data_IF_344951723995
#
_entry.id   IF_344951723995
#
_cell.length_a   1.000
_cell.length_b   1.000
_cell.length_c   1.000
_cell.angle_alpha   90.00
_cell.angle_beta   90.00
_cell.angle_gamma   90.00
#
_symmetry.space_group_name_H-M   'P 1'
#
loop_
_entity.id
_entity.type
_entity.pdbx_description
1 polymer ?
#
# COMPACT_ATOMS: atom_id res chain seq x y z
N UNK A 1 4.14 10.40 -10.28
CA UNK A 1 5.37 9.40 -9.81
C UNK A 1 4.88 8.80 -8.49
N UNK A 2 4.95 7.36 -8.15
CA UNK A 2 4.34 7.15 -7.20
C UNK A 2 5.06 6.73 -5.93
N UNK A 3 4.46 6.89 -4.79
CA UNK A 3 5.53 6.50 -3.49
C UNK A 3 4.87 5.61 -3.10
N UNK A 4 6.12 4.37 -2.84
CA UNK A 4 5.65 3.51 -2.04
C UNK A 4 5.92 3.09 -0.82
N UNK A 5 5.37 2.96 0.36
CA UNK A 5 5.54 2.86 1.68
C UNK A 5 5.75 1.52 1.93
N UNK A 6 6.74 0.96 2.99
CA UNK A 6 6.74 -0.02 3.46
C UNK A 6 6.86 -0.13 5.44
N UNK A 7 6.01 -0.47 6.45
CA UNK A 7 5.63 -0.28 6.94
C UNK A 7 7.39 -1.87 7.79
N UNK A 8 8.58 -0.98 8.26
CA UNK A 8 8.75 -2.51 8.80
C UNK A 8 9.26 -2.22 10.61
N UNK A 9 9.14 -3.23 10.77
CA UNK A 9 9.29 -3.57 11.93
C UNK A 9 10.14 -5.28 13.07
N UNK A 10 11.42 -4.87 12.91
CA UNK A 10 11.84 -6.00 13.43
C UNK A 10 12.12 -7.26 11.94
N UNK A 11 12.60 -6.91 11.43
CA UNK A 11 12.33 -7.74 9.70
C UNK A 11 13.45 -6.95 8.75
N UNK A 12 14.58 -6.20 8.98
CA UNK A 12 15.99 -5.55 8.59
C UNK A 12 16.02 -6.92 7.08
N UNK A 13 16.04 -8.28 7.91
CA UNK A 13 16.80 -9.04 7.07
C UNK A 13 15.81 -8.81 5.91
N UNK A 14 14.45 -9.01 5.63
CA UNK A 14 13.70 -8.59 4.69
C UNK A 14 13.64 -7.72 3.74
N UNK A 15 14.11 -6.60 4.40
CA UNK A 15 14.13 -5.21 3.44
C UNK A 15 15.22 -5.24 2.07
N UNK A 16 16.11 -5.84 2.32
CA UNK A 16 17.15 -6.27 1.03
C UNK A 16 16.08 -6.90 0.07
N UNK A 17 15.38 -8.42 -0.47
CA UNK A 17 14.97 -9.19 -1.14
C UNK A 17 13.82 -8.13 -1.20
N UNK A 18 13.11 -7.56 -0.67
CA UNK A 18 12.15 -6.60 -0.81
C UNK A 18 12.45 -5.40 -2.30
N UNK A 19 13.20 -4.58 -1.82
CA UNK A 19 13.69 -3.57 -2.84
C UNK A 19 14.43 -4.47 -4.09
N UNK A 20 15.17 -5.42 -3.57
CA UNK A 20 15.57 -6.58 -5.15
C UNK A 20 14.67 -6.98 -5.95
N UNK A 21 13.37 -7.03 -5.09
CA UNK A 21 12.13 -7.56 -5.82
C UNK A 21 11.51 -6.25 -6.63
N UNK A 22 11.36 -4.65 -5.72
CA UNK A 22 11.27 -3.48 -6.70
C UNK A 22 11.98 -3.34 -8.31
N UNK A 23 13.46 -3.80 -8.25
CA UNK A 23 14.07 -3.41 -9.21
C UNK A 23 13.09 -4.45 -10.41
N UNK A 24 12.66 -5.48 -10.34
CA UNK A 24 12.08 -6.15 -11.74
C UNK A 24 11.12 -5.38 -12.02
N UNK A 25 10.62 -4.20 -11.46
CA UNK A 25 8.55 -3.60 -12.18
C UNK A 25 9.29 -3.25 -13.28
N UNK A 26 8.40 -3.35 -14.45
CA UNK A 26 8.77 -2.58 -15.81
C UNK A 26 8.81 -1.21 -15.87
N UNK A 27 8.07 -0.46 -14.43
CA UNK A 27 8.28 1.24 -14.76
C UNK A 27 9.29 1.21 -12.83
N UNK A 28 9.87 2.00 -13.40
CA UNK A 28 10.42 2.68 -11.78
C UNK A 28 10.20 4.07 -11.75
N UNK A 29 9.29 4.74 -12.16
CA UNK A 29 8.77 5.81 -12.13
C UNK A 29 8.12 5.80 -10.58
N UNK A 30 8.76 5.97 -9.83
CA UNK A 30 8.51 5.74 -7.77
C UNK A 30 9.68 5.65 -7.01
N UNK A 31 9.16 6.44 -5.94
CA UNK A 31 10.18 6.13 -4.53
C UNK A 31 9.75 5.26 -3.63
N UNK A 32 10.93 4.45 -2.97
CA UNK A 32 10.54 3.57 -1.58
C UNK A 32 10.75 4.53 -0.54
N UNK A 33 9.69 4.09 0.76
CA UNK A 33 9.79 4.75 1.62
C UNK A 33 9.63 3.91 2.95
N UNK A 34 10.41 3.52 3.55
CA UNK A 34 10.37 2.36 4.37
C UNK A 34 10.92 3.28 5.92
N UNK A 35 9.47 2.66 6.65
CA UNK A 35 9.41 3.44 7.84
C UNK A 35 9.89 2.14 9.03
N UNK A 36 10.97 2.07 9.51
CA UNK A 36 11.22 1.73 10.59
C UNK A 36 11.02 1.87 11.92
N UNK A 37 9.92 1.09 12.00
CA UNK A 37 9.06 1.36 13.78
C UNK A 37 9.31 0.97 14.62
N UNK A 38 11.10 1.55 15.06
CA UNK A 38 11.95 1.42 16.22
C UNK A 38 12.28 0.06 16.31
N UNK A 39 12.97 -0.34 15.33
CA UNK A 39 13.71 -2.28 15.26
C UNK A 39 14.72 -2.13 16.38
N UNK A 40 14.76 -3.09 16.55
CA UNK A 40 15.95 -3.46 17.78
C UNK A 40 17.36 -3.31 16.89
N UNK A 41 17.65 -3.77 15.28
CA UNK A 41 18.47 -3.81 14.30
C UNK A 41 18.38 -2.98 13.19
N UNK A 42 18.60 -1.18 13.01
CA UNK A 42 17.60 -0.47 12.36
C UNK A 42 18.17 -1.15 10.67
N UNK A 43 16.51 -0.80 10.22
CA UNK A 43 17.16 -0.55 8.86
C UNK A 43 18.33 0.06 8.12
N UNK A 44 19.22 -0.51 7.73
CA UNK A 44 19.60 0.75 6.72
C UNK A 44 19.90 -0.29 5.42
N UNK A 45 19.84 0.94 4.15
CA UNK A 45 19.80 0.83 3.00
C UNK A 45 21.64 0.91 2.11
N UNK A 46 22.48 0.28 2.08
CA UNK A 46 23.41 0.49 1.60
C UNK A 46 23.43 0.52 0.18
N UNK A 47 23.10 -0.44 -0.68
CA UNK A 47 22.80 -0.61 -1.86
C UNK A 47 22.63 0.66 -2.77
N UNK A 48 22.50 0.97 -4.21
CA UNK A 48 21.88 1.90 -4.69
C UNK A 48 21.06 1.08 -5.96
N UNK A 49 19.85 1.80 -5.69
CA UNK A 49 18.62 1.30 -6.70
C UNK A 49 18.41 2.07 -7.80
N UNK A 50 17.69 1.56 -8.79
CA UNK A 50 17.36 2.42 -9.76
C UNK A 50 16.18 3.48 -9.70
N UNK A 51 15.49 3.48 -8.40
CA UNK A 51 14.55 4.52 -7.46
C UNK A 51 15.02 4.96 -6.85
N UNK A 52 14.05 5.98 -5.39
CA UNK A 52 14.87 6.76 -4.83
C UNK A 52 14.15 5.68 -3.72
N UNK A 53 15.52 5.57 -2.42
CA UNK A 53 15.15 5.12 -1.14
C UNK A 53 15.21 5.74 -0.44
N UNK A 54 14.07 5.84 0.90
CA UNK A 54 14.01 6.88 1.93
C UNK A 54 13.80 5.46 3.22
N UNK A 55 14.86 5.68 3.89
CA UNK A 55 14.48 5.34 5.32
C UNK A 55 14.24 6.43 6.69
N UNK A 56 13.17 6.33 7.46
CA UNK A 56 12.98 7.12 8.51
C UNK A 56 12.83 5.91 9.54
N UNK A 57 12.64 6.14 10.61
CA UNK A 57 13.14 5.68 11.84
C UNK A 57 12.44 6.18 12.39
N UNK A 58 11.66 5.83 13.37
CA UNK A 58 10.55 6.05 14.40
C UNK A 58 11.40 6.16 15.64
N UNK A 59 11.71 6.93 16.81
CA UNK A 59 12.05 6.76 17.98
C UNK A 59 11.37 5.67 18.92
N UNK A 60 10.05 5.46 18.83
CA UNK A 60 9.53 4.55 19.68
C UNK A 60 8.43 4.15 18.74
N UNK A 61 8.14 2.26 18.98
CA UNK A 61 7.35 1.00 18.24
C UNK A 61 5.68 2.04 18.40
N UNK A 62 5.31 2.48 17.12
CA UNK A 62 3.92 3.21 16.82
C UNK A 62 3.08 2.28 15.90
N UNK A 63 3.54 1.24 15.53
CA UNK A 63 2.85 0.23 14.97
C UNK A 63 2.24 0.75 13.50
N UNK A 64 2.21 -0.06 12.56
CA UNK A 64 2.29 -0.68 11.30
C UNK A 64 1.14 0.72 10.82
N UNK A 65 0.04 1.38 11.13
CA UNK A 65 -1.08 2.19 11.01
C UNK A 65 -0.22 3.44 11.09
N UNK A 66 0.59 3.79 12.04
CA UNK A 66 1.27 4.89 11.98
C UNK A 66 2.31 4.91 11.08
N UNK A 67 3.19 4.14 10.66
CA UNK A 67 4.26 3.24 10.23
C UNK A 67 3.73 4.32 8.72
N UNK A 68 2.79 3.67 7.83
CA UNK A 68 2.34 4.01 6.79
C UNK A 68 1.77 5.62 6.94
N UNK A 69 1.34 6.06 7.77
CA UNK A 69 0.94 6.95 8.12
C UNK A 69 2.17 8.14 8.00
N UNK A 70 3.32 8.15 8.57
CA UNK A 70 4.56 8.42 8.49
C UNK A 70 5.03 8.69 6.99
N UNK A 71 4.37 7.44 6.61
CA UNK A 71 5.55 7.08 5.00
C UNK A 71 4.41 8.67 3.95
N UNK A 72 3.27 8.18 4.10
CA UNK A 72 2.25 8.78 3.43
C UNK A 72 2.50 10.37 3.67
N UNK A 73 2.79 10.83 5.01
CA UNK A 73 3.29 12.63 5.34
C UNK A 73 4.92 12.60 4.17
N UNK A 74 5.73 11.56 4.19
CA UNK A 74 6.49 12.24 4.04
C UNK A 74 7.05 12.02 2.62
N UNK A 75 6.24 10.90 1.84
CA UNK A 75 6.30 10.80 0.38
C UNK A 75 6.45 12.54 -0.64
N UNK A 76 6.46 11.90 -1.75
CA UNK A 76 6.70 12.92 -2.86
C UNK A 76 6.00 12.96 -4.03
N UNK A 77 5.79 11.49 -3.88
CA UNK A 77 4.42 11.40 -4.85
C UNK A 77 3.36 11.49 -4.93
N UNK A 78 2.01 11.57 -5.80
CA UNK A 78 0.93 12.04 -5.61
C UNK A 78 -0.66 10.59 -5.43
N UNK A 79 0.53 9.50 -5.43
CA UNK A 79 -0.22 8.57 -5.74
C UNK A 79 0.35 7.66 -4.41
N UNK A 80 -0.06 6.88 -3.40
CA UNK A 80 0.45 6.25 -2.48
C UNK A 80 -0.16 4.52 -2.67
N UNK A 81 0.98 4.29 -2.43
CA UNK A 81 1.09 2.52 -2.72
C UNK A 81 1.53 1.94 -1.24
N UNK A 82 1.10 0.65 -0.62
CA UNK A 82 1.53 0.19 0.25
C UNK A 82 1.97 -1.17 0.08
N UNK A 83 3.03 -1.81 0.64
CA UNK A 83 3.74 -3.11 0.17
C UNK A 83 4.34 -3.37 2.15
N UNK A 84 3.77 -4.52 2.28
CA UNK A 84 4.22 -4.90 3.57
C UNK A 84 5.53 -5.83 3.65
N UNK A 85 6.22 -6.08 4.03
CA UNK A 85 8.00 -6.25 4.02
C UNK A 85 8.13 -7.47 3.38
N UNK A 86 7.08 -8.54 3.66
CA UNK A 86 6.83 -10.48 3.32
C UNK A 86 5.98 -10.28 2.14
N UNK A 87 5.70 -9.10 1.59
CA UNK A 87 4.54 -8.97 -0.07
C UNK A 87 5.93 -8.79 -1.00
N UNK A 88 5.15 -9.12 -1.95
CA UNK A 88 6.16 -8.47 -3.40
C UNK A 88 5.13 -8.63 -4.17
N UNK A 89 5.31 -7.33 -4.91
CA UNK A 89 4.41 -6.93 -6.16
C UNK A 89 4.46 -7.14 -7.63
N UNK A 90 3.56 -8.33 -7.84
CA UNK A 90 3.78 -8.37 -9.72
C UNK A 90 4.96 -7.20 -10.74
N UNK A 91 5.51 -7.73 -11.24
CA UNK A 91 6.26 -6.97 -12.12
C UNK A 91 5.71 -5.84 -12.76
N UNK A 92 4.35 -5.93 -13.45
CA UNK A 92 3.64 -5.32 -13.90
C UNK A 92 2.89 -3.80 -13.07
N UNK A 93 3.15 -4.09 -11.97
CA UNK A 93 1.99 -3.39 -11.28
C UNK A 93 2.13 -1.79 -11.35
N UNK A 94 3.60 -1.43 -11.11
CA UNK A 94 3.59 0.05 -11.20
C UNK A 94 3.51 0.69 -12.40
N UNK A 95 3.84 0.04 -13.43
CA UNK A 95 3.65 0.52 -14.96
C UNK A 95 1.57 0.51 -15.49
N UNK A 96 1.22 -0.87 -14.89
CA UNK A 96 0.11 -0.72 -15.13
C UNK A 96 -0.90 0.54 -14.04
N UNK A 97 -0.71 0.58 -12.80
CA UNK A 97 -1.07 1.97 -12.00
C UNK A 97 -1.01 3.12 -12.83
N UNK A 98 -0.01 3.50 -13.21
CA UNK A 98 0.44 5.07 -14.13
C UNK A 98 -0.25 4.72 -15.17
N UNK A 99 -0.40 3.97 -16.06
CA UNK A 99 -1.32 4.06 -17.64
C UNK A 99 -2.80 3.77 -16.86
N UNK A 100 -3.17 3.49 -15.91
CA UNK A 100 -4.98 3.63 -15.34
C UNK A 100 -5.05 5.10 -14.59
N UNK A 101 -3.85 5.52 -13.95
CA UNK A 101 -3.86 7.07 -13.56
C UNK A 101 -4.10 8.37 -14.45
N UNK A 102 -3.16 7.88 -15.66
CA UNK A 102 -3.13 8.53 -17.09
C UNK A 102 -4.64 8.54 -17.70
N UNK A 103 -5.09 7.06 -17.83
CA UNK A 103 -6.15 6.98 -18.67
C UNK A 103 -7.68 7.54 -17.90
N UNK A 104 -7.54 7.98 -16.61
CA UNK A 104 -8.73 8.29 -15.89
C UNK A 104 -7.96 9.11 -14.81
N UNK A 105 -7.90 10.44 -15.29
CA UNK A 105 -7.52 11.49 -14.17
C UNK A 105 -8.61 11.88 -12.81
N UNK A 106 -10.02 11.43 -13.22
CA UNK A 106 -10.67 11.97 -12.54
C UNK A 106 -10.73 10.79 -10.55
N UNK A 107 -10.26 9.49 -11.27
CA UNK A 107 -10.30 8.58 -10.16
C UNK A 107 -9.17 9.05 -8.79
N UNK A 108 -9.69 8.20 -7.95
CA UNK A 108 -8.63 8.46 -6.31
C UNK A 108 -7.97 7.45 -6.00
N UNK A 109 -8.79 6.37 -6.23
CA UNK A 109 -8.41 5.31 -5.42
C UNK A 109 -8.69 4.38 -6.74
N UNK A 110 -7.43 3.15 -6.65
CA UNK A 110 -7.16 2.09 -7.27
C UNK A 110 -7.12 1.12 -6.40
N UNK A 111 -8.11 -0.13 -6.86
CA UNK A 111 -7.87 -1.50 -6.27
C UNK A 111 -8.03 -2.68 -7.00
N UNK A 112 -7.05 -3.88 -6.52
CA UNK A 112 -6.90 -5.06 -7.43
C UNK A 112 -7.02 -6.16 -6.71
N UNK A 113 -6.85 -7.37 -7.61
CA UNK A 113 -6.56 -8.59 -6.65
C UNK A 113 -5.49 -8.78 -6.71
N UNK A 114 -5.01 -9.71 -5.69
CA UNK A 114 -3.82 -10.12 -5.13
C UNK A 114 -3.42 -12.00 -5.19
N UNK A 115 -2.36 -12.52 -5.52
CA UNK A 115 -2.34 -13.74 -5.41
C UNK A 115 -1.97 -13.83 -3.76
N UNK A 116 -2.77 -14.75 -3.46
CA UNK A 116 -2.17 -15.43 -1.98
C UNK A 116 -1.66 -16.60 -1.90
N UNK A 117 -0.33 -16.66 -1.61
CA UNK A 117 0.21 -18.13 -1.50
C UNK A 117 0.28 -18.49 0.19
N UNK A 118 -0.56 -19.67 0.21
CA UNK A 118 -0.69 -20.41 1.77
C UNK A 118 0.53 -21.43 1.76
N UNK A 119 1.73 -21.01 2.39
CA UNK A 119 2.78 -21.83 2.26
C UNK A 119 3.22 -23.28 3.30
N UNK A 120 2.33 -22.66 4.22
CA UNK A 120 1.87 -24.04 4.97
C UNK A 120 1.14 -25.22 4.73
N UNK A 121 -0.37 -24.74 3.93
CA UNK A 121 -1.19 -25.64 3.56
C UNK A 121 -0.83 -26.02 2.33
N UNK A 122 0.02 -25.18 1.33
CA UNK A 122 0.49 -25.77 -0.13
C UNK A 122 -0.60 -25.42 -0.89
N UNK A 123 -1.38 -24.25 -0.82
CA UNK A 123 -1.99 -23.81 -1.96
C UNK A 123 -2.25 -22.62 -2.14
N UNK A 124 -2.73 -22.33 -2.88
CA UNK A 124 -2.84 -20.65 -3.83
C UNK A 124 -4.15 -19.92 -4.14
N UNK A 125 -4.47 -18.59 -4.02
CA UNK A 125 -5.31 -18.42 -4.44
C UNK A 125 -5.43 -17.11 -4.91
N UNK A 126 -6.61 -16.34 -5.90
CA UNK A 126 -6.49 -15.09 -6.35
C UNK A 126 -7.56 -14.61 -5.66
N UNK A 127 -7.87 -13.27 -5.07
CA UNK A 127 -8.52 -12.39 -4.09
C UNK A 127 -9.91 -11.89 -5.50
N UNK A 128 -11.00 -11.48 -5.42
CA UNK A 128 -12.10 -11.30 -6.19
C UNK A 128 -12.44 -10.27 -5.43
N UNK A 129 -11.72 -9.22 -5.72
CA UNK A 129 -12.62 -7.90 -5.26
C UNK A 129 -14.02 -7.81 -6.17
N UNK A 130 -15.28 -6.96 -5.39
CA UNK A 130 -16.25 -6.75 -5.60
C UNK A 130 -16.11 -5.50 -7.11
N UNK A 131 -16.91 -4.85 -7.81
CA UNK A 131 -17.43 -4.33 -8.60
C UNK A 131 -17.35 -2.87 -8.11
N UNK A 132 -16.92 -1.78 -8.65
CA UNK A 132 -16.77 -0.21 -8.10
C UNK A 132 -18.11 0.03 -8.31
N UNK A 133 -19.14 -0.04 -8.43
CA UNK A 133 -20.91 0.10 -8.74
C UNK A 133 -21.43 -0.87 -7.76
N UNK A 134 -20.71 -2.09 -7.06
CA UNK A 134 -21.30 -2.69 -6.10
C UNK A 134 -20.42 -2.57 -4.33
N UNK A 135 -19.65 -1.27 -4.74
CA UNK A 135 -19.09 -0.49 -3.54
C UNK A 135 -20.38 0.26 -2.48
N UNK A 136 -20.45 -0.70 -1.71
CA UNK A 136 -21.25 0.27 -0.24
C UNK A 136 -20.88 0.33 0.98
N UNK A 137 -21.31 0.90 1.64
CA UNK A 137 -21.12 0.78 3.29
C UNK A 137 -21.77 -0.45 3.94
N UNK A 138 -22.70 -0.54 3.65
CA UNK A 138 -23.92 -2.22 4.10
C UNK A 138 -23.01 -3.07 3.77
N UNK A 139 -22.13 -3.65 2.25
CA UNK A 139 -21.19 -4.35 2.20
C UNK A 139 -20.42 -4.67 2.41
N UNK A 140 -19.37 -3.45 2.54
CA UNK A 140 -18.19 -2.97 3.06
C UNK A 140 -18.15 -3.68 4.85
N UNK A 141 -19.13 -2.87 5.30
CA UNK A 141 -19.65 -3.92 6.81
C UNK A 141 -19.92 -4.87 7.11
N UNK A 142 -20.47 -5.74 5.54
CA UNK A 142 -20.28 -7.46 5.99
C UNK A 142 -19.25 -8.45 5.83
N UNK A 143 -18.38 -7.93 4.88
CA UNK A 143 -17.00 -8.13 4.86
C UNK A 143 -16.09 -7.24 3.75
N UNK A 144 -14.85 -7.01 4.15
CA UNK A 144 -13.73 -6.36 3.21
C UNK A 144 -13.37 -7.22 1.83
N UNK A 145 -14.58 -6.40 0.82
CA UNK A 145 -14.68 -7.34 -0.29
C UNK A 145 -13.58 -6.34 -1.43
N UNK A 146 -13.08 -5.35 -0.68
CA UNK A 146 -11.72 -4.45 -1.44
C UNK A 146 -10.27 -5.19 -1.18
N UNK A 147 -9.95 -5.17 -0.18
CA UNK A 147 -8.93 -5.72 -0.21
C UNK A 147 -8.18 -4.82 1.53
N UNK A 148 -6.87 -5.76 1.26
CA UNK A 148 -5.84 -5.06 2.00
C UNK A 148 -4.79 -3.93 1.48
N UNK A 149 -4.08 -3.11 2.49
CA UNK A 149 -3.23 -2.13 1.93
C UNK A 149 -2.56 -2.63 0.68
N UNK A 150 -1.72 -3.79 0.71
CA UNK A 150 -0.79 -4.15 -0.79
C UNK A 150 -1.79 -4.14 -1.96
N UNK A 151 -3.27 -3.85 -1.85
CA UNK A 151 -4.08 -4.28 -2.63
C UNK A 151 -4.28 -2.79 -3.85
N UNK A 152 -4.24 -1.56 -2.64
CA UNK A 152 -4.75 -0.58 -3.13
C UNK A 152 -3.49 0.32 -3.38
N UNK A 153 -3.59 1.37 -4.46
CA UNK A 153 -3.47 2.70 -4.94
C UNK A 153 -4.16 3.96 -4.33
N UNK A 154 -3.94 5.07 -3.99
CA UNK A 154 -5.12 6.49 -3.66
C UNK A 154 -3.86 7.06 -3.89
N UNK A 155 -4.74 8.45 -4.39
CA UNK A 155 -4.25 9.75 -3.97
C UNK A 155 -3.87 10.27 -3.19
N UNK A 156 -2.32 11.01 -2.67
CA UNK A 156 -2.33 11.25 -0.97
C UNK A 156 -3.06 12.11 -0.72
N UNK A 157 -3.40 13.31 -1.85
CA UNK A 157 -4.51 14.16 -1.14
C UNK A 157 -5.68 13.38 -0.48
N UNK A 158 -6.22 12.52 -0.75
CA UNK A 158 -7.46 11.92 -0.25
C UNK A 158 -6.71 11.33 0.90
N UNK A 159 -5.80 10.23 0.69
CA UNK A 159 -5.38 9.86 1.95
C UNK A 159 -5.16 10.70 3.43
N UNK A 160 -4.26 11.54 2.95
CA UNK A 160 -4.29 12.89 4.35
C UNK A 160 -5.68 13.44 4.53
N UNK A 161 -6.57 13.97 3.19
CA UNK A 161 -8.53 14.29 3.68
C UNK A 161 -8.53 13.67 4.96
N UNK A 162 -8.89 12.23 4.40
CA UNK A 162 -9.80 11.64 5.56
C UNK A 162 -8.65 10.69 6.67
N UNK A 163 -7.56 11.79 6.87
CA UNK A 163 -6.72 11.80 8.40
C UNK A 163 -6.13 10.22 8.06
N UNK A 164 -5.72 9.52 6.81
CA UNK A 164 -5.36 8.38 6.77
C UNK A 164 -5.70 7.03 7.85
N UNK A 165 -4.81 6.03 8.26
CA UNK A 165 -5.59 5.22 9.20
C UNK A 165 -5.77 5.40 10.48
N UNK A 166 -6.58 4.61 10.98
CA UNK A 166 -6.76 4.48 12.60
C UNK A 166 -5.27 4.06 13.02
N UNK A 167 -4.76 4.93 14.07
CA UNK A 167 -3.90 4.05 15.19
C UNK A 167 -4.31 4.23 16.72
N UNK A 168 -5.61 4.28 16.31
CA UNK A 168 -6.58 3.98 18.09
C UNK A 168 -6.54 2.44 17.81
N UNK A 169 -6.91 1.98 16.59
CA UNK A 169 -7.25 0.43 16.77
C UNK A 169 -6.07 -0.15 16.32
N UNK A 170 -5.90 -1.90 17.05
CA UNK A 170 -4.82 -2.45 17.11
C UNK A 170 -4.77 -3.47 16.01
N UNK A 171 -6.08 -3.39 15.43
CA UNK A 171 -6.54 -4.73 14.10
C UNK A 171 -7.41 -3.69 13.46
N UNK A 172 -7.62 -4.30 12.12
CA UNK A 172 -8.76 -3.21 10.93
C UNK A 172 -8.77 -2.36 10.74
N UNK A 173 -7.29 -1.38 10.84
CA UNK A 173 -7.31 -0.23 10.74
C UNK A 173 -7.87 0.48 9.06
N UNK A 174 -7.23 -1.16 8.07
CA UNK A 174 -7.76 -1.11 7.05
C UNK A 174 -8.89 -0.65 6.72
N UNK A 175 -9.72 -1.48 7.08
CA UNK A 175 -11.39 -1.63 7.13
C UNK A 175 -11.89 -0.17 7.73
N UNK A 176 -11.57 0.71 8.59
CA UNK A 176 -11.92 1.89 9.25
C UNK A 176 -11.54 2.96 8.18
N UNK A 177 -10.28 2.35 7.41
CA UNK A 177 -9.92 3.36 6.20
C UNK A 177 -10.86 3.21 5.18
N UNK A 178 -11.48 2.51 5.03
CA UNK A 178 -12.47 1.99 3.69
C UNK A 178 -13.65 2.59 3.94
N UNK A 179 -14.11 2.58 5.43
CA UNK A 179 -15.68 3.15 5.61
C UNK A 179 -15.54 4.46 5.59
N UNK A 180 -14.53 4.83 6.09
CA UNK A 180 -14.23 6.46 5.63
C UNK A 180 -14.25 6.84 4.53
N UNK A 181 -13.24 6.55 3.54
CA UNK A 181 -13.31 6.59 2.33
C UNK A 181 -15.06 6.82 1.51
N UNK A 182 -15.80 6.00 1.62
CA UNK A 182 -17.42 5.79 1.63
C UNK A 182 -17.40 6.98 1.90
N UNK A 183 -17.37 7.56 2.81
CA UNK A 183 -18.03 8.65 3.20
C UNK A 183 -17.73 10.11 2.47
N UNK A 184 -16.71 10.00 1.68
CA UNK A 184 -16.16 11.28 0.91
C UNK A 184 -17.03 11.31 -0.45
N UNK A 185 -17.90 12.22 -0.70
CA UNK A 185 -18.10 12.46 -1.93
C UNK A 185 -17.45 12.30 -2.98
N UNK A 186 -16.17 12.56 -2.78
CA UNK A 186 -15.37 12.60 -3.75
C UNK A 186 -14.77 11.33 -4.01
N UNK A 187 -15.15 10.15 -3.56
CA UNK A 187 -14.62 9.21 -3.73
C UNK A 187 -14.94 8.28 -5.37
N UNK A 188 -13.80 8.41 -6.01
CA UNK A 188 -14.05 7.81 -7.30
C UNK A 188 -13.19 6.77 -7.43
N UNK A 189 -13.65 5.19 -6.96
CA UNK A 189 -12.70 3.55 -7.52
C UNK A 189 -12.47 3.17 -8.49
N UNK A 190 -11.64 2.86 -8.67
CA UNK A 190 -11.35 1.94 -10.02
C UNK A 190 -10.66 0.57 -10.10
N UNK A 191 -11.05 -0.54 -10.89
CA UNK A 191 -10.59 -1.64 -10.34
C UNK A 191 -9.85 -1.94 -11.58
N UNK A 192 -8.62 -2.50 -10.89
CA UNK A 192 -8.13 -3.63 -11.95
C UNK A 192 -8.40 -4.49 -11.78
N UNK A 193 -7.99 -5.49 -13.23
CA UNK A 193 -8.65 -7.01 -13.02
C UNK A 193 -8.18 -8.05 -12.92
N UNK A 194 -6.55 -7.50 -13.72
CA UNK A 194 -5.52 -8.40 -14.03
C UNK A 194 -4.59 -8.18 -12.19
#
# INVERSE_FOLDING_TARGET
>A
MLSIIVPSYNRKAEVPALLESLTQQTSSNFEVIIVDDCSKDPVEVTQSYPFVVKVIRNETNQGAAESRNIGARASKGDWLLFLDDDDRFMPEKSEKILQVIEQNPDINFIYHPAKCEMVNEGFSYVTQPIEPQEISTERILLANKIGGMPMIAIKKEMFLKIGGLSTALRSLEDYDFLLKLLQEPSFTPYKINE
#
